data_IF_836424753844
#
_entry.id   IF_836424753844
#
_cell.length_a   1.000
_cell.length_b   1.000
_cell.length_c   1.000
_cell.angle_alpha   90.00
_cell.angle_beta   90.00
_cell.angle_gamma   90.00
#
_symmetry.space_group_name_H-M   'P 1'
#
loop_
_entity.id
_entity.type
_entity.pdbx_description
1 polymer ?
#
# COMPACT_ATOMS: atom_id res chain seq x y z
N UNK A 1 4.56 10.17 -27.88
CA UNK A 1 3.98 9.54 -26.71
C UNK A 1 3.49 7.72 -26.85
N UNK A 2 4.39 6.78 -26.96
CA UNK A 2 4.09 5.35 -27.46
C UNK A 2 4.23 4.39 -26.33
N UNK A 3 4.31 5.07 -25.05
CA UNK A 3 4.41 4.03 -24.19
C UNK A 3 3.18 3.39 -23.02
N UNK A 4 2.06 4.21 -23.45
CA UNK A 4 0.74 3.78 -22.54
C UNK A 4 0.05 2.79 -23.17
N UNK A 5 0.33 2.81 -24.41
CA UNK A 5 0.10 1.29 -25.34
C UNK A 5 0.77 -0.09 -25.58
N UNK A 6 2.12 -0.24 -24.95
CA UNK A 6 2.87 -0.65 -24.84
C UNK A 6 3.10 -1.16 -23.51
N UNK A 7 2.83 -0.68 -22.28
CA UNK A 7 2.35 -0.75 -20.84
C UNK A 7 1.27 -1.07 -20.53
N UNK A 8 -0.17 -0.95 -21.47
CA UNK A 8 -1.31 -1.67 -21.52
C UNK A 8 -1.56 -3.11 -21.67
N UNK A 9 -0.50 -3.72 -22.91
CA UNK A 9 -0.23 -4.66 -23.39
C UNK A 9 0.52 -6.10 -22.30
N UNK A 10 1.76 -5.07 -22.07
CA UNK A 10 2.53 -5.73 -21.15
C UNK A 10 1.74 -6.21 -19.59
N UNK A 11 0.83 -5.10 -18.97
CA UNK A 11 -0.13 -5.49 -17.88
C UNK A 11 -0.87 -6.89 -18.36
N UNK A 12 -1.66 -6.30 -19.72
CA UNK A 12 -2.66 -7.89 -20.17
C UNK A 12 -2.12 -9.03 -20.12
N UNK A 13 -0.88 -9.01 -20.68
CA UNK A 13 0.29 -10.32 -20.65
C UNK A 13 0.31 -11.07 -18.92
N UNK A 14 0.21 -10.12 -17.94
CA UNK A 14 0.61 -10.48 -16.82
C UNK A 14 2.17 -10.01 -16.17
N UNK A 15 2.76 -9.91 -17.48
CA UNK A 15 4.29 -9.56 -17.27
C UNK A 15 4.83 -8.57 -16.44
N UNK A 16 3.99 -7.96 -16.13
CA UNK A 16 3.83 -6.22 -15.17
C UNK A 16 3.29 -6.10 -13.80
N UNK A 17 3.52 -5.83 -12.79
CA UNK A 17 2.32 -5.45 -11.44
C UNK A 17 2.72 -4.07 -11.64
N UNK A 18 1.51 -3.22 -11.48
CA UNK A 18 1.15 -1.90 -11.43
C UNK A 18 1.22 -1.77 -10.07
N UNK A 19 2.13 -1.14 -9.25
CA UNK A 19 1.56 -1.01 -7.87
C UNK A 19 1.67 0.86 -7.62
N UNK A 20 0.54 1.35 -6.68
CA UNK A 20 0.50 2.73 -5.98
C UNK A 20 1.91 3.23 -5.96
N UNK A 21 1.95 4.52 -5.85
CA UNK A 21 3.37 5.28 -5.93
C UNK A 21 3.41 5.52 -4.09
N UNK A 22 4.68 5.01 -4.01
CA UNK A 22 4.60 5.30 -2.07
C UNK A 22 4.47 6.54 -1.86
N UNK A 23 3.64 7.29 -0.74
CA UNK A 23 3.65 8.27 0.10
C UNK A 23 3.25 8.40 1.08
N UNK A 24 4.00 8.98 2.41
CA UNK A 24 3.58 9.05 3.70
C UNK A 24 1.94 9.66 3.65
N UNK A 25 1.65 10.21 3.11
CA UNK A 25 0.12 11.36 2.86
C UNK A 25 -0.48 10.54 2.49
N UNK A 26 -0.64 8.76 2.16
CA UNK A 26 -1.61 8.00 1.52
C UNK A 26 -1.85 7.37 2.67
N UNK A 27 -2.65 6.61 2.54
CA UNK A 27 -3.71 5.70 3.87
C UNK A 27 -3.78 4.61 2.50
N UNK A 28 -3.19 3.08 3.51
CA UNK A 28 -3.28 2.11 3.19
C UNK A 28 -3.90 1.13 4.31
N UNK A 29 -4.84 -0.06 3.83
CA UNK A 29 -5.39 -0.48 4.54
C UNK A 29 -5.76 -2.01 4.08
N UNK A 30 -5.39 -2.69 5.11
CA UNK A 30 -4.90 -4.18 5.33
C UNK A 30 -6.05 -4.73 4.32
N UNK A 31 -6.14 -5.88 3.49
CA UNK A 31 -7.26 -7.07 2.38
C UNK A 31 -7.76 -8.15 3.62
N UNK A 32 -8.36 -8.63 2.79
CA UNK A 32 -9.10 -9.99 3.34
C UNK A 32 -7.75 -10.97 2.82
N UNK A 33 -7.27 -11.12 1.60
CA UNK A 33 -5.84 -11.72 1.38
C UNK A 33 -5.05 -11.67 2.08
N UNK A 34 -4.71 -10.80 3.16
CA UNK A 34 -3.53 -11.31 4.21
C UNK A 34 -3.47 -12.21 4.78
N UNK A 35 -5.17 -13.06 4.99
CA UNK A 35 -5.23 -14.32 5.49
C UNK A 35 -4.42 -15.16 4.77
N UNK A 36 -4.12 -15.22 3.12
CA UNK A 36 -3.02 -16.57 2.40
C UNK A 36 -1.39 -15.90 2.76
N UNK A 37 -1.42 -15.02 3.13
CA UNK A 37 0.04 -14.73 3.84
C UNK A 37 0.45 -15.22 5.11
N UNK A 38 -0.73 -15.59 5.78
CA UNK A 38 -0.41 -16.53 6.96
C UNK A 38 -0.41 -18.22 6.89
N UNK A 39 -0.25 -18.71 5.65
CA UNK A 39 -0.03 -19.92 5.26
C UNK A 39 1.14 -19.65 4.24
N UNK A 40 1.38 -19.04 3.26
CA UNK A 40 2.70 -18.46 3.04
C UNK A 40 3.50 -17.61 3.25
N UNK A 41 5.20 -18.26 3.92
CA UNK A 41 5.66 -17.25 4.53
C UNK A 41 7.33 -16.88 3.84
N UNK A 42 7.18 -17.37 2.74
CA UNK A 42 8.46 -17.23 1.99
C UNK A 42 9.34 -16.20 1.47
N UNK A 43 8.27 -14.74 1.47
CA UNK A 43 9.00 -13.94 1.22
C UNK A 43 8.99 -12.63 2.09
N UNK A 44 9.21 -12.99 3.47
CA UNK A 44 9.32 -11.99 4.39
C UNK A 44 10.80 -10.91 4.72
N UNK A 45 11.62 -11.51 3.76
CA UNK A 45 12.90 -11.05 3.60
C UNK A 45 12.93 -9.46 3.39
N UNK A 46 11.56 -9.92 1.93
CA UNK A 46 11.67 -8.23 1.49
C UNK A 46 11.26 -7.13 2.13
N UNK A 47 10.85 -7.47 3.46
CA UNK A 47 10.68 -6.41 4.27
C UNK A 47 11.37 -5.79 5.11
N UNK A 48 12.62 -6.72 5.07
CA UNK A 48 14.25 -5.96 5.78
C UNK A 48 14.35 -4.97 5.60
N UNK A 49 14.82 -3.96 7.24
CA UNK A 49 15.43 -3.00 6.81
C UNK A 49 16.84 -3.15 6.69
N UNK A 50 16.91 -2.23 5.75
CA UNK A 50 18.40 -1.92 5.14
C UNK A 50 19.17 -0.76 6.15
N UNK A 51 20.28 -1.46 6.61
CA UNK A 51 20.57 -0.45 7.60
C UNK A 51 22.00 0.33 6.91
N UNK A 52 22.18 1.45 7.28
CA UNK A 52 22.84 2.84 6.79
C UNK A 52 24.31 2.50 6.31
N UNK A 53 24.65 1.49 6.93
CA UNK A 53 26.05 0.71 5.93
C UNK A 53 25.68 -0.03 4.72
N UNK A 54 24.49 0.06 4.16
CA UNK A 54 24.09 -1.18 3.43
C UNK A 54 23.47 -2.25 3.28
N UNK A 55 23.74 -3.11 4.89
CA UNK A 55 23.82 -4.52 5.24
C UNK A 55 22.77 -4.43 5.41
N UNK A 56 21.92 -5.74 5.42
CA UNK A 56 20.57 -6.24 5.57
C UNK A 56 20.39 -6.26 7.12
N UNK A 57 20.03 -5.14 7.89
CA UNK A 57 19.68 -5.68 9.03
C UNK A 57 19.20 -7.32 9.29
N UNK A 58 18.93 -7.40 10.94
CA UNK A 58 18.23 -9.00 11.02
C UNK A 58 16.77 -9.37 10.45
N UNK A 59 16.62 -10.46 10.28
CA UNK A 59 15.53 -10.72 9.87
C UNK A 59 14.30 -10.68 10.56
N UNK A 60 13.36 -9.75 10.34
CA UNK A 60 12.59 -9.64 11.16
C UNK A 60 11.42 -10.81 11.07
N UNK A 61 11.30 -10.97 12.63
CA UNK A 61 9.95 -12.19 12.52
C UNK A 61 8.78 -11.77 11.82
N UNK A 62 8.04 -12.91 11.74
CA UNK A 62 6.84 -13.67 10.84
C UNK A 62 5.74 -12.66 11.87
N UNK A 63 5.64 -12.93 13.13
CA UNK A 63 4.53 -12.00 13.86
C UNK A 63 4.89 -11.02 14.01
N UNK A 64 6.10 -9.94 13.56
CA UNK A 64 5.79 -8.32 13.82
C UNK A 64 5.64 -7.85 12.24
N UNK A 65 5.95 -8.56 11.55
CA UNK A 65 5.43 -8.10 9.84
C UNK A 65 3.73 -8.04 9.73
N UNK A 66 3.63 -9.29 10.53
CA UNK A 66 2.39 -9.76 10.42
C UNK A 66 0.94 -8.83 10.85
N UNK A 67 1.68 -8.90 12.29
CA UNK A 67 1.29 -7.41 13.03
C UNK A 67 1.26 -5.70 12.60
N UNK A 68 2.15 -5.56 11.94
CA UNK A 68 2.45 -4.54 11.11
C UNK A 68 1.69 -4.19 10.15
N UNK A 69 1.26 -5.12 9.10
CA UNK A 69 0.41 -5.13 8.20
C UNK A 69 -1.12 -4.77 8.85
N UNK A 70 -1.28 -5.85 9.80
CA UNK A 70 -2.41 -5.74 10.52
C UNK A 70 -3.28 -4.60 11.10
N UNK A 71 -2.38 -4.01 11.81
CA UNK A 71 -2.07 -2.53 11.81
C UNK A 71 -2.57 -1.12 11.08
N UNK A 72 -2.24 -1.65 9.77
CA UNK A 72 -2.88 -0.48 9.06
C UNK A 72 -4.33 -0.21 8.62
N UNK A 73 -4.84 0.62 9.05
CA UNK A 73 -6.33 0.42 9.38
C UNK A 73 -6.82 2.00 8.29
N UNK A 74 -7.85 2.17 7.99
CA UNK A 74 -8.59 3.18 7.94
C UNK A 74 -8.47 4.54 8.36
N UNK A 75 -8.71 5.57 7.85
CA UNK A 75 -8.65 6.72 8.51
C UNK A 75 -7.32 7.14 9.52
N UNK A 76 -6.23 6.53 9.07
CA UNK A 76 -4.71 6.98 9.78
C UNK A 76 -4.01 6.95 8.37
N UNK A 77 -3.07 7.92 8.40
CA UNK A 77 -1.88 7.99 7.25
C UNK A 77 -0.68 7.49 7.54
N UNK A 78 -0.02 7.22 6.50
CA UNK A 78 1.17 6.11 6.62
C UNK A 78 2.18 6.86 8.03
N UNK A 79 2.42 8.26 7.80
CA UNK A 79 2.98 9.01 8.47
C UNK A 79 2.34 8.72 10.25
N UNK A 80 1.35 9.01 10.25
CA UNK A 80 1.11 8.83 11.48
C UNK A 80 0.92 7.72 11.70
N UNK A 81 0.76 6.50 10.73
CA UNK A 81 1.11 4.74 11.21
C UNK A 81 2.41 4.89 11.98
N UNK A 82 3.60 5.19 10.91
CA UNK A 82 4.56 5.12 11.43
C UNK A 82 5.19 5.40 12.63
N UNK A 83 4.39 6.88 12.97
CA UNK A 83 4.76 7.22 14.57
C UNK A 83 4.48 6.42 15.79
N UNK A 84 3.10 6.09 15.28
CA UNK A 84 3.04 5.53 16.27
C UNK A 84 3.35 3.55 16.28
N UNK A 85 3.47 3.00 15.15
CA UNK A 85 3.69 2.03 15.23
C UNK A 85 5.67 1.58 14.93
N UNK A 86 6.17 2.51 14.76
CA UNK A 86 7.68 2.43 14.66
C UNK A 86 8.07 1.61 14.26
N UNK A 87 8.06 1.22 12.56
CA UNK A 87 8.38 -0.26 12.35
C UNK A 87 9.88 -0.58 12.09
N UNK A 88 11.20 -0.07 12.62
CA UNK A 88 12.16 0.05 12.04
C UNK A 88 12.59 -0.62 13.85
N UNK A 89 11.83 -0.35 14.94
CA UNK A 89 11.91 -1.09 15.93
C UNK A 89 12.05 -2.66 15.91
N UNK A 90 11.35 -3.08 14.80
CA UNK A 90 10.99 -4.50 14.40
C UNK A 90 12.28 -5.21 13.37
N UNK A 91 12.93 -4.06 12.86
CA UNK A 91 13.81 -4.31 11.77
C UNK A 91 12.80 -3.96 10.64
N UNK A 92 12.00 -3.93 10.40
CA UNK A 92 11.21 -3.55 9.42
C UNK A 92 11.20 -2.12 8.25
N UNK A 93 11.24 -1.91 7.47
CA UNK A 93 11.26 -0.49 6.26
C UNK A 93 9.78 -0.44 6.03
N UNK A 94 9.17 0.64 6.41
CA UNK A 94 7.79 0.94 6.17
C UNK A 94 7.28 0.87 4.82
N UNK A 95 8.54 1.52 3.81
CA UNK A 95 8.57 1.34 2.05
C UNK A 95 8.28 0.02 1.88
N UNK A 96 9.33 -0.86 2.31
CA UNK A 96 9.35 -2.58 1.51
C UNK A 96 8.39 -3.22 2.09
N UNK A 97 8.01 -2.72 3.15
CA UNK A 97 6.69 -3.01 4.07
C UNK A 97 5.34 -3.58 2.96
N UNK A 98 4.99 -1.78 2.62
CA UNK A 98 4.12 -1.78 1.98
C UNK A 98 4.09 -1.74 0.43
N UNK A 99 4.97 -2.06 -0.47
CA UNK A 99 5.72 -2.06 -1.44
C UNK A 99 5.09 -3.97 -1.64
N UNK A 100 5.63 -4.43 -0.95
CA UNK A 100 5.42 -5.74 -0.13
C UNK A 100 3.93 -5.98 -0.37
N UNK A 101 3.43 -5.50 0.51
CA UNK A 101 1.36 -5.83 0.91
C UNK A 101 0.64 -5.76 -0.43
N UNK A 102 1.38 -4.12 -1.22
CA UNK A 102 0.88 -3.78 -2.86
C UNK A 102 0.77 -4.92 -3.61
N UNK A 103 2.15 -5.52 -3.67
CA UNK A 103 2.86 -6.18 -4.41
C UNK A 103 1.33 -7.56 -4.42
N UNK A 104 1.52 -8.00 -3.27
CA UNK A 104 0.74 -9.45 -2.97
C UNK A 104 -0.27 -9.39 -2.77
N UNK A 105 -1.16 -7.45 -2.92
CA UNK A 105 -2.82 -7.63 -2.73
C UNK A 105 -3.68 -7.35 -1.42
N UNK A 106 -2.30 -7.99 -0.38
CA UNK A 106 -2.38 -7.53 1.01
C UNK A 106 -3.01 -6.25 1.91
N UNK A 107 -2.44 -5.28 1.10
CA UNK A 107 -2.76 -3.99 1.21
C UNK A 107 -3.18 -2.89 -0.07
N UNK A 108 -4.08 -2.59 0.52
CA UNK A 108 -4.66 -1.66 -0.70
C UNK A 108 -4.43 -0.11 -0.52
N UNK A 109 -4.71 0.86 -1.34
CA UNK A 109 -4.56 1.98 -1.27
C UNK A 109 -5.74 2.76 -1.14
N UNK A 110 -6.05 3.87 0.06
CA UNK A 110 -7.10 4.18 0.13
C UNK A 110 -6.90 5.77 -0.75
N UNK A 111 -7.70 6.26 -1.91
CA UNK A 111 -7.78 7.52 -2.00
C UNK A 111 -8.51 8.51 -1.98
N UNK A 112 -8.85 9.45 -1.58
CA UNK A 112 -10.03 10.53 -1.27
C UNK A 112 -10.45 11.32 -2.22
N UNK A 113 -11.30 11.63 -3.05
CA UNK A 113 -11.69 12.32 -3.77
C UNK A 113 -12.84 13.13 -3.47
N UNK A 114 -12.96 14.84 -4.28
CA UNK A 114 -14.06 15.20 -3.63
C UNK A 114 -14.86 14.99 -4.51
N UNK A 115 -16.39 15.07 -3.87
CA UNK A 115 -17.42 14.76 -5.06
C UNK A 115 -18.48 15.78 -4.88
N UNK A 116 -18.53 16.66 -6.59
CA UNK A 116 -19.55 18.25 -6.76
C UNK A 116 -20.87 17.88 -5.97
N UNK A 117 -21.10 18.39 -4.41
CA UNK A 117 -22.63 18.56 -4.46
C UNK A 117 -22.95 19.51 -5.49
N UNK A 118 -23.37 19.19 -6.51
CA UNK A 118 -24.67 19.76 -7.52
C UNK A 118 -24.94 20.77 -6.54
N UNK A 119 -25.96 22.48 -6.35
CA UNK A 119 -26.72 22.95 -5.11
C UNK A 119 -27.76 22.53 -6.17
N UNK A 120 -28.82 21.81 -5.95
CA UNK A 120 -29.92 21.43 -6.24
C UNK A 120 -31.22 22.72 -7.19
N UNK A 121 -30.31 23.54 -6.73
CA UNK A 121 -31.44 24.99 -7.50
C UNK A 121 -30.93 25.29 -8.71
N UNK A 122 -30.77 24.63 -9.39
CA UNK A 122 -30.08 24.84 -10.83
C UNK A 122 -31.04 23.59 -11.90
N UNK A 123 -31.48 22.52 -11.25
CA UNK A 123 -32.09 21.62 -12.11
C UNK A 123 -33.68 22.23 -12.38
N UNK A 124 -33.98 23.32 -11.79
CA UNK A 124 -35.73 23.61 -12.32
C UNK A 124 -35.11 24.87 -13.43
N UNK A 125 -34.27 25.00 -14.01
CA UNK A 125 -34.04 26.39 -14.58
C UNK A 125 -33.84 25.19 -16.42
N UNK A 126 -33.86 24.38 -16.36
CA UNK A 126 -33.46 23.41 -17.43
C UNK A 126 -34.56 22.32 -18.54
N UNK A 127 -35.44 23.29 -17.48
CA UNK A 127 -36.78 22.80 -18.38
C UNK A 127 -37.89 23.76 -18.74
N UNK A 128 -37.33 24.24 -19.63
CA UNK A 128 -38.67 25.17 -20.08
C UNK A 128 -37.99 25.56 -22.24
#
# INVERSE_FOLDING_TARGET
MRCVSTLRNLHFYECVSLVPLFLYSNTYVATEKLHDFYNDHAEREFARHRLTDGELGPVPKFCDVFRLLMSLKCGITLREWCDTMMPRRYNVDERRLVQFGMHHQFLRKLSIYPIATIPTNEVERSGK
#
